data_IF_083811027852
#
_entry.id   IF_083811027852
#
_cell.length_a   1.000
_cell.length_b   1.000
_cell.length_c   1.000
_cell.angle_alpha   90.00
_cell.angle_beta   90.00
_cell.angle_gamma   90.00
#
_symmetry.space_group_name_H-M   'P 1'
#
loop_
_entity.id
_entity.type
_entity.pdbx_description
1 polymer ?
#
# COMPACT_ATOMS: atom_id res chain seq x y z
N UNK A 1 -8.62 -42.13 45.97
CA UNK A 1 -9.10 -40.99 45.33
C UNK A 1 -9.12 -40.21 45.15
N UNK A 2 -7.70 -39.29 45.19
CA UNK A 2 -7.09 -38.43 44.95
C UNK A 2 -6.52 -38.22 43.23
N UNK A 3 -6.00 -39.23 43.22
CA UNK A 3 -5.32 -39.61 41.53
C UNK A 3 -5.90 -38.68 40.63
N UNK A 4 -7.53 -39.69 40.19
CA UNK A 4 -7.85 -38.78 39.56
C UNK A 4 -8.45 -37.27 39.31
N UNK A 5 -8.56 -36.63 40.34
CA UNK A 5 -8.89 -35.26 40.87
C UNK A 5 -7.08 -34.89 40.24
N UNK A 6 -6.24 -35.27 40.78
CA UNK A 6 -4.91 -34.26 40.14
C UNK A 6 -4.55 -34.20 38.54
N UNK A 7 -5.01 -35.33 38.15
CA UNK A 7 -5.32 -35.44 36.57
C UNK A 7 -5.87 -34.76 36.27
N UNK A 8 -7.27 -34.76 36.79
CA UNK A 8 -8.21 -33.71 35.65
C UNK A 8 -8.09 -32.10 35.87
N UNK A 9 -7.24 -31.70 37.38
CA UNK A 9 -6.88 -30.53 37.41
C UNK A 9 -5.60 -30.04 36.67
N UNK A 10 -4.24 -31.54 36.24
CA UNK A 10 -3.43 -30.91 34.92
C UNK A 10 -3.97 -31.14 33.54
N UNK A 11 -4.90 -32.09 33.16
CA UNK A 11 -5.73 -31.70 31.84
C UNK A 11 -6.36 -30.29 31.54
N UNK A 12 -7.15 -29.37 32.88
CA UNK A 12 -7.29 -28.46 32.54
C UNK A 12 -6.38 -27.19 32.33
N UNK A 13 -5.11 -27.32 33.48
CA UNK A 13 -4.67 -26.35 33.18
C UNK A 13 -3.93 -26.59 31.38
N UNK A 14 -3.39 -27.40 31.05
CA UNK A 14 -3.02 -27.82 29.94
C UNK A 14 -4.00 -27.10 28.66
N UNK A 15 -5.21 -27.33 28.84
CA UNK A 15 -6.45 -26.88 28.09
C UNK A 15 -6.30 -25.35 27.91
N UNK A 16 -6.45 -25.10 28.83
CA UNK A 16 -6.06 -23.46 28.63
C UNK A 16 -5.43 -23.22 27.30
N UNK A 17 -4.03 -23.15 27.35
CA UNK A 17 -3.43 -22.98 26.20
C UNK A 17 -3.57 -23.04 25.10
N UNK A 18 -4.93 -23.78 24.53
CA UNK A 18 -4.88 -23.90 23.30
C UNK A 18 -6.41 -22.64 22.65
N UNK A 19 -7.15 -21.95 23.64
CA UNK A 19 -7.58 -21.09 23.50
C UNK A 19 -6.99 -19.95 23.43
N UNK A 20 -5.49 -19.26 23.96
CA UNK A 20 -4.71 -18.25 23.40
C UNK A 20 -4.32 -17.84 22.29
N UNK A 21 -5.52 -17.19 21.28
CA UNK A 21 -4.98 -17.19 20.34
C UNK A 21 -3.74 -16.05 19.92
N UNK A 22 -2.49 -16.13 19.91
CA UNK A 22 -1.63 -14.66 19.42
C UNK A 22 -2.11 -13.76 18.99
N UNK A 23 -2.19 -12.54 19.66
CA UNK A 23 -2.38 -11.11 19.62
C UNK A 23 -0.75 -10.81 18.63
N UNK A 24 -1.23 -10.34 17.04
CA UNK A 24 -0.62 -9.74 16.48
C UNK A 24 -0.43 -8.11 16.35
N UNK A 25 0.72 -7.89 16.49
CA UNK A 25 0.46 -6.09 16.44
C UNK A 25 0.36 -5.88 15.08
N UNK A 26 0.10 -4.86 14.45
CA UNK A 26 0.01 -3.99 13.09
C UNK A 26 0.85 -4.31 12.20
N UNK A 27 1.91 -4.29 12.91
CA UNK A 27 3.59 -4.49 12.22
C UNK A 27 3.77 -5.68 11.72
N UNK A 28 3.23 -6.76 12.24
CA UNK A 28 3.30 -7.86 12.44
C UNK A 28 2.66 -8.55 11.29
N UNK A 29 0.97 -8.05 11.56
CA UNK A 29 0.17 -7.83 10.13
C UNK A 29 0.78 -7.70 8.59
N UNK A 30 1.23 -5.90 8.56
CA UNK A 30 1.19 -5.43 7.78
C UNK A 30 2.74 -6.26 6.94
N UNK A 31 3.53 -7.33 6.98
CA UNK A 31 4.54 -7.84 7.29
C UNK A 31 4.38 -9.22 6.50
N UNK A 32 3.17 -10.18 6.91
CA UNK A 32 2.86 -10.84 6.49
C UNK A 32 1.65 -10.97 5.61
N UNK A 33 1.98 -11.21 4.31
CA UNK A 33 0.50 -11.59 3.66
C UNK A 33 -0.43 -12.60 3.92
N UNK A 34 0.10 -13.83 4.59
CA UNK A 34 -0.61 -14.70 4.93
C UNK A 34 -1.64 -14.28 6.24
N UNK A 35 -1.05 -13.61 7.27
CA UNK A 35 -1.73 -13.25 8.44
C UNK A 35 -3.23 -12.27 7.96
N UNK A 36 -2.75 -11.48 6.80
CA UNK A 36 -3.73 -10.83 6.36
C UNK A 36 -4.84 -11.44 5.76
N UNK A 37 -4.46 -12.45 4.97
CA UNK A 37 -5.43 -13.26 3.93
C UNK A 37 -6.09 -13.95 5.43
N UNK A 38 -5.42 -14.45 6.13
CA UNK A 38 -6.47 -15.38 7.27
C UNK A 38 -7.36 -14.95 8.35
N UNK A 39 -6.75 -13.46 8.90
CA UNK A 39 -7.68 -12.40 9.54
C UNK A 39 -9.30 -11.78 8.31
N UNK A 40 -8.72 -11.85 7.02
CA UNK A 40 -9.75 -11.40 6.17
C UNK A 40 -11.22 -12.30 6.41
N UNK A 41 -10.05 -13.61 6.48
CA UNK A 41 -11.27 -14.70 6.11
C UNK A 41 -12.19 -14.71 7.47
N UNK A 42 -10.81 -14.63 8.71
CA UNK A 42 -11.82 -14.61 9.77
C UNK A 42 -12.79 -13.56 10.44
N UNK A 43 -12.23 -12.28 10.44
CA UNK A 43 -12.59 -11.09 10.42
C UNK A 43 -13.98 -10.48 10.02
N UNK A 44 -15.09 -10.58 10.70
CA UNK A 44 -16.21 -9.85 10.16
C UNK A 44 -16.57 -8.30 10.32
N UNK A 45 -17.30 -8.03 10.10
CA UNK A 45 -17.84 -6.34 10.40
C UNK A 45 -17.68 -6.20 11.67
N UNK A 46 -18.20 -6.98 12.54
CA UNK A 46 -18.73 -6.82 13.86
C UNK A 46 -17.83 -7.31 15.01
N UNK A 47 -16.83 -8.04 14.22
CA UNK A 47 -15.82 -8.71 15.09
C UNK A 47 -14.93 -7.33 16.00
N UNK A 48 -14.88 -7.82 17.04
CA UNK A 48 -14.14 -6.71 18.08
C UNK A 48 -12.94 -6.98 18.55
N UNK A 49 -12.57 -8.20 18.35
CA UNK A 49 -11.17 -9.03 18.38
C UNK A 49 -9.72 -8.12 18.87
N UNK A 50 -8.73 -8.08 19.23
CA UNK A 50 -7.84 -7.06 18.92
C UNK A 50 -7.07 -7.21 17.84
N UNK A 51 -7.26 -8.71 17.61
CA UNK A 51 -6.70 -8.97 16.24
C UNK A 51 -7.19 -8.59 15.22
N UNK A 52 -8.31 -8.62 15.22
CA UNK A 52 -9.42 -8.29 13.57
C UNK A 52 -9.06 -6.29 13.81
N UNK A 53 -9.02 -6.06 15.16
CA UNK A 53 -8.50 -3.89 14.96
C UNK A 53 -7.58 -4.10 14.99
N UNK A 54 -6.67 -4.69 14.54
CA UNK A 54 -4.75 -4.87 14.85
C UNK A 54 -5.10 -4.94 12.82
N UNK A 55 -5.92 -6.02 12.63
CA UNK A 55 -5.93 -6.44 11.03
C UNK A 55 -6.45 -4.78 10.14
N UNK A 56 -7.48 -4.32 10.69
CA UNK A 56 -7.95 -3.48 9.70
C UNK A 56 -7.08 -2.25 9.92
N UNK A 57 -6.78 -1.96 10.90
CA UNK A 57 -5.62 -0.83 11.12
C UNK A 57 -4.76 -1.21 9.76
N UNK A 58 -3.92 -2.29 10.05
CA UNK A 58 -2.85 -2.44 9.38
C UNK A 58 -2.89 -2.99 7.65
N UNK A 59 -4.18 -3.39 7.03
CA UNK A 59 -5.12 -2.70 5.60
C UNK A 59 -5.02 -1.38 5.60
N UNK A 60 -6.17 -0.75 6.56
CA UNK A 60 -5.90 0.95 6.18
C UNK A 60 -4.09 1.73 6.12
N UNK A 61 -3.53 1.54 6.93
CA UNK A 61 -2.74 1.97 6.72
C UNK A 61 -1.73 1.28 5.45
N UNK A 62 -1.59 0.10 5.27
CA UNK A 62 -1.52 -0.32 3.50
C UNK A 62 -1.66 0.22 2.92
N UNK A 63 -2.59 0.58 2.39
CA UNK A 63 -3.70 1.42 1.71
C UNK A 63 -3.61 2.54 1.77
N UNK A 64 -2.98 3.28 2.70
CA UNK A 64 -2.92 4.54 2.71
C UNK A 64 -1.47 4.40 2.16
N UNK A 65 -0.47 3.91 2.35
CA UNK A 65 0.97 4.01 1.90
C UNK A 65 1.11 3.76 0.29
N UNK A 66 0.00 2.64 0.13
CA UNK A 66 -0.17 2.40 -1.51
C UNK A 66 -0.66 3.46 -2.45
N UNK A 67 -1.54 4.02 -1.43
CA UNK A 67 -1.92 5.41 -2.43
C UNK A 67 -1.08 6.93 -2.42
N UNK A 68 -0.07 7.22 -1.56
CA UNK A 68 0.94 7.76 -1.57
C UNK A 68 1.57 7.77 -2.31
N UNK A 69 2.55 6.40 -2.34
CA UNK A 69 2.89 5.77 -3.30
C UNK A 69 2.55 6.11 -5.03
N UNK A 70 1.28 5.99 -5.11
CA UNK A 70 0.93 5.92 -6.23
C UNK A 70 0.30 7.52 -6.73
N UNK A 71 0.05 8.32 -5.69
CA UNK A 71 0.08 9.49 -6.06
C UNK A 71 1.98 10.80 -6.25
N UNK A 72 2.51 10.39 -6.05
CA UNK A 72 3.81 10.37 -5.73
C UNK A 72 4.11 9.94 -7.34
N UNK A 73 4.28 8.63 -7.94
CA UNK A 73 4.03 8.40 -9.13
C UNK A 73 3.40 9.26 -10.54
N UNK A 74 2.43 9.46 -10.13
CA UNK A 74 1.47 10.20 -10.74
C UNK A 74 1.86 11.51 -11.06
N UNK A 75 2.16 12.72 -10.15
CA UNK A 75 2.86 13.59 -9.70
C UNK A 75 4.39 13.91 -10.95
N UNK A 76 5.20 12.80 -10.55
CA UNK A 76 6.32 12.41 -11.00
C UNK A 76 5.97 12.29 -12.69
N UNK A 77 4.85 11.51 -13.11
CA UNK A 77 5.03 11.41 -14.41
C UNK A 77 4.05 12.59 -15.00
N UNK A 78 3.44 13.16 -14.45
CA UNK A 78 2.86 14.79 -14.68
C UNK A 78 3.75 15.90 -15.02
N UNK A 79 5.22 15.72 -14.49
CA UNK A 79 6.08 16.48 -14.31
C UNK A 79 6.93 16.25 -15.42
N UNK A 80 7.03 14.99 -15.60
CA UNK A 80 7.51 14.40 -16.94
C UNK A 80 7.10 14.58 -18.17
N UNK A 81 5.55 14.57 -18.04
CA UNK A 81 4.52 15.16 -19.41
C UNK A 81 5.01 16.26 -19.99
N UNK A 82 4.97 17.25 -18.64
CA UNK A 82 4.80 18.97 -18.99
C UNK A 82 6.22 19.41 -19.27
N UNK A 83 7.62 18.38 -18.81
CA UNK A 83 8.83 19.19 -19.13
C UNK A 83 8.75 18.64 -20.77
N UNK A 84 8.65 17.52 -21.63
CA UNK A 84 8.42 16.63 -22.85
C UNK A 84 8.05 17.99 -23.28
N UNK A 85 6.33 18.58 -23.23
CA UNK A 85 5.72 19.31 -23.92
C UNK A 85 6.63 20.70 -24.00
N UNK A 86 6.71 21.13 -22.60
CA UNK A 86 6.81 22.30 -22.74
C UNK A 86 8.87 21.98 -24.04
N UNK A 87 9.58 21.08 -23.95
CA UNK A 87 10.76 21.01 -25.06
C UNK A 87 10.15 20.59 -25.95
N UNK A 88 9.19 20.27 -26.20
CA UNK A 88 8.63 20.26 -27.66
C UNK A 88 7.61 21.67 -28.34
N UNK A 89 7.18 22.41 -27.68
CA UNK A 89 6.99 23.83 -28.04
C UNK A 89 7.94 24.29 -27.68
N UNK A 90 9.28 24.73 -27.17
CA UNK A 90 10.37 25.37 -27.76
C UNK A 90 11.12 24.60 -28.54
N UNK A 91 11.19 23.62 -29.31
CA UNK A 91 11.85 23.08 -30.59
C UNK A 91 10.90 23.43 -31.59
N UNK A 92 9.51 23.37 -31.57
CA UNK A 92 8.63 24.31 -32.74
C UNK A 92 8.85 25.40 -33.00
N UNK A 93 8.60 26.45 -31.30
CA UNK A 93 8.59 27.86 -32.08
C UNK A 93 10.81 28.14 -32.92
N UNK A 94 11.55 27.59 -32.05
CA UNK A 94 12.98 27.45 -33.12
C UNK A 94 12.52 27.10 -34.35
N UNK A 95 12.09 25.91 -34.77
CA UNK A 95 11.91 25.89 -36.18
C UNK A 95 10.88 26.25 -37.06
N UNK A 96 9.86 27.58 -36.04
CA UNK A 96 8.94 28.11 -36.76
C UNK A 96 9.95 29.63 -37.10
N UNK A 97 10.48 30.03 -36.37
CA UNK A 97 11.81 31.22 -36.62
C UNK A 97 12.90 31.19 -37.67
N UNK A 98 13.21 29.52 -37.53
CA UNK A 98 14.41 29.24 -38.41
C UNK A 98 13.97 29.54 -40.12
N UNK A 99 12.62 28.64 -40.09
CA UNK A 99 11.86 28.42 -41.11
C UNK A 99 10.89 30.18 -42.10
N UNK A 100 11.34 31.33 -40.79
CA UNK A 100 10.67 32.25 -40.93
C UNK A 100 11.92 33.23 -41.71
N UNK A 101 12.72 32.77 -41.39
CA UNK A 101 14.20 33.65 -41.45
C UNK A 101 14.72 33.10 -42.81
N UNK A 102 14.04 31.92 -43.17
CA UNK A 102 14.57 31.65 -44.27
C UNK A 102 13.93 31.75 -45.48
N UNK A 103 12.55 31.50 -45.82
CA UNK A 103 11.89 32.57 -45.99
C UNK A 103 11.88 33.76 -46.48
N UNK A 104 12.34 34.91 -45.72
CA UNK A 104 12.64 36.02 -45.77
C UNK A 104 13.83 35.97 -46.92
N UNK A 105 14.68 35.09 -46.78
CA UNK A 105 15.65 35.47 -46.97
C UNK A 105 15.48 34.70 -48.77
N UNK A 106 14.54 33.78 -48.89
CA UNK A 106 14.14 33.68 -50.28
C UNK A 106 13.79 34.53 -50.99
N UNK A 107 12.65 35.26 -49.92
CA UNK A 107 11.93 36.58 -51.32
C UNK A 107 12.79 37.81 -51.13
N UNK A 108 14.34 37.92 -50.76
CA UNK A 108 15.03 38.83 -50.64
C UNK A 108 16.14 38.84 -51.82
N UNK A 109 16.33 37.31 -52.40
CA UNK A 109 17.00 36.91 -53.64
C UNK A 109 15.73 37.75 -55.16
#
# INVERSE_FOLDING_TARGET
MNKIIISALLLCTGLITVGCEKTYSVEELKKNENLIRKFQRKCTSFDNSKNCQNFRQATKELETEERKKADENYEKALEKINKRREEREAKERVKAVQKEKEEAEKNAQ
#
